data_IF_755705990627
#
_entry.id   IF_755705990627
#
_cell.length_a   1.000
_cell.length_b   1.000
_cell.length_c   1.000
_cell.angle_alpha   90.00
_cell.angle_beta   90.00
_cell.angle_gamma   90.00
#
_symmetry.space_group_name_H-M   'P 1'
#
loop_
_entity.id
_entity.type
_entity.pdbx_description
1 polymer ?
#
# COMPACT_ATOMS: atom_id res chain seq x y z
N UNK A 1 -14.56 -13.37 -20.83
CA UNK A 1 -14.31 -12.95 -19.87
C UNK A 1 -12.53 -13.24 -19.49
N UNK A 2 -11.60 -13.82 -20.41
CA UNK A 2 -10.34 -13.88 -20.17
C UNK A 2 -9.68 -12.17 -20.51
N UNK A 3 -10.20 -11.38 -21.15
CA UNK A 3 -9.68 -10.08 -21.54
C UNK A 3 -9.70 -9.08 -20.42
N UNK A 4 -10.63 -9.35 -19.28
CA UNK A 4 -11.06 -8.45 -18.65
C UNK A 4 -9.90 -8.80 -16.95
N UNK A 5 -9.21 -10.00 -16.89
CA UNK A 5 -8.82 -10.49 -16.33
C UNK A 5 -7.35 -10.05 -16.20
N UNK A 6 -6.97 -9.86 -17.37
CA UNK A 6 -5.33 -9.51 -18.00
C UNK A 6 -5.65 -7.75 -17.91
N UNK A 7 -6.12 -7.00 -18.05
CA UNK A 7 -6.65 -5.38 -17.29
C UNK A 7 -6.20 -5.58 -16.37
N UNK A 8 -7.17 -6.38 -15.36
CA UNK A 8 -6.81 -6.13 -13.50
C UNK A 8 -5.29 -6.55 -13.10
N UNK A 9 -4.83 -7.48 -14.13
CA UNK A 9 -3.18 -7.89 -13.40
C UNK A 9 -2.72 -6.56 -13.88
N UNK A 10 -2.80 -6.48 -14.98
CA UNK A 10 -1.71 -5.41 -15.45
C UNK A 10 -2.25 -4.21 -14.07
N UNK A 11 -3.15 -3.62 -14.05
CA UNK A 11 -3.37 -2.11 -13.41
C UNK A 11 -2.71 -2.66 -11.66
N UNK A 12 -3.40 -3.77 -11.15
CA UNK A 12 -2.13 -4.16 -10.00
C UNK A 12 -0.96 -3.90 -10.33
N UNK A 13 0.15 -4.79 -11.34
CA UNK A 13 1.56 -4.45 -11.05
C UNK A 13 1.82 -3.32 -11.68
N UNK A 14 0.89 -2.15 -12.26
CA UNK A 14 1.63 -1.11 -12.01
C UNK A 14 1.06 -0.17 -11.29
N UNK A 15 0.62 -0.59 -10.43
CA UNK A 15 0.44 0.41 -8.99
C UNK A 15 1.12 -0.22 -7.97
N UNK A 16 1.43 -1.54 -8.19
CA UNK A 16 2.46 -2.38 -7.50
C UNK A 16 3.76 -1.81 -7.87
N UNK A 17 4.46 -1.23 -8.59
CA UNK A 17 5.63 -1.34 -9.43
C UNK A 17 5.92 0.20 -8.97
N UNK A 18 4.90 0.87 -9.24
CA UNK A 18 4.80 2.39 -8.77
C UNK A 18 5.32 2.77 -7.34
N UNK A 19 4.53 2.06 -6.93
CA UNK A 19 4.88 2.13 -4.99
C UNK A 19 6.20 1.67 -5.42
N UNK A 20 6.45 0.50 -4.99
CA UNK A 20 7.83 -0.40 -4.88
C UNK A 20 9.40 0.83 -5.45
N UNK A 21 9.08 1.64 -6.73
CA UNK A 21 9.62 2.36 -6.98
C UNK A 21 10.11 3.41 -6.11
N UNK A 22 8.60 4.53 -6.31
CA UNK A 22 8.62 5.59 -5.71
C UNK A 22 9.16 5.47 -4.13
N UNK A 23 8.70 4.78 -3.56
CA UNK A 23 8.54 4.71 -2.39
C UNK A 23 9.95 3.91 -1.38
N UNK A 24 10.36 3.34 -2.42
CA UNK A 24 11.63 2.44 -2.11
C UNK A 24 12.44 3.95 -2.41
N UNK A 25 12.58 4.49 -3.82
CA UNK A 25 13.76 5.27 -4.07
C UNK A 25 13.77 6.93 -2.57
N UNK A 26 12.17 6.54 -2.24
CA UNK A 26 11.75 8.13 -1.46
C UNK A 26 12.85 7.39 -0.09
N UNK A 27 12.32 6.27 0.63
CA UNK A 27 13.12 5.68 1.36
C UNK A 27 14.53 5.74 1.94
N UNK A 28 14.93 5.44 0.87
CA UNK A 28 16.41 5.12 0.06
C UNK A 28 17.23 6.62 0.28
N UNK A 29 16.32 7.60 -0.69
CA UNK A 29 17.06 9.09 -0.22
C UNK A 29 17.04 9.34 1.26
N UNK A 30 15.84 9.48 2.34
CA UNK A 30 15.59 9.87 3.05
C UNK A 30 16.67 9.34 3.88
N UNK A 31 17.15 7.79 3.89
CA UNK A 31 18.05 6.88 5.05
C UNK A 31 20.04 7.89 4.01
N UNK A 32 20.09 8.42 3.17
CA UNK A 32 21.25 8.74 2.56
C UNK A 32 21.26 10.44 2.85
N UNK A 33 20.32 10.87 3.46
CA UNK A 33 20.20 11.92 3.20
C UNK A 33 20.91 12.55 4.84
N UNK A 34 21.18 13.89 4.98
CA UNK A 34 21.43 14.36 6.39
C UNK A 34 20.15 14.49 7.50
N UNK A 35 19.71 13.69 8.68
CA UNK A 35 18.75 13.70 9.22
C UNK A 35 17.30 13.21 8.65
N UNK A 36 17.67 11.93 8.22
CA UNK A 36 16.76 11.39 7.33
C UNK A 36 15.66 11.95 6.96
N UNK A 37 16.00 13.21 5.75
CA UNK A 37 15.48 14.05 4.82
C UNK A 37 14.46 15.17 5.97
N UNK A 38 14.68 15.26 7.29
CA UNK A 38 14.00 16.63 7.65
C UNK A 38 14.17 17.78 6.93
N UNK A 39 15.51 18.13 6.28
CA UNK A 39 15.89 19.00 5.30
C UNK A 39 14.89 19.55 4.28
N UNK A 40 14.37 18.74 4.07
CA UNK A 40 13.11 18.79 3.18
C UNK A 40 11.59 19.49 3.66
N UNK A 41 11.75 20.52 4.01
CA UNK A 41 10.71 21.22 4.08
C UNK A 41 9.51 21.27 4.42
N UNK A 42 9.13 20.76 3.01
CA UNK A 42 7.54 20.20 2.41
C UNK A 42 7.32 18.66 3.05
N UNK A 43 8.55 17.62 2.78
CA UNK A 43 8.07 16.14 2.94
C UNK A 43 8.13 15.99 4.12
N UNK A 44 8.88 16.68 5.45
CA UNK A 44 8.74 16.40 6.85
C UNK A 44 7.69 17.07 7.47
N UNK A 45 6.75 18.10 6.89
CA UNK A 45 5.49 18.53 7.67
C UNK A 45 5.05 17.70 7.90
N UNK A 46 4.56 16.63 7.96
CA UNK A 46 3.52 15.65 8.82
C UNK A 46 5.22 15.14 10.04
N UNK A 47 6.15 14.78 9.59
CA UNK A 47 7.19 14.76 11.06
C UNK A 47 7.09 15.92 12.26
N UNK A 48 6.98 17.18 11.21
CA UNK A 48 7.05 18.30 12.37
C UNK A 48 5.38 17.54 13.33
N UNK A 49 4.17 17.99 12.54
CA UNK A 49 2.73 18.21 12.90
C UNK A 49 2.70 17.18 14.23
N UNK A 50 3.31 15.76 13.55
CA UNK A 50 3.16 14.28 14.83
C UNK A 50 4.21 14.91 15.99
N UNK A 51 4.87 15.67 15.94
CA UNK A 51 6.19 15.73 16.19
C UNK A 51 5.61 16.86 17.76
N UNK A 52 4.90 18.14 16.64
CA UNK A 52 4.22 19.22 17.62
C UNK A 52 3.06 18.52 18.80
N UNK A 53 2.23 17.40 18.01
CA UNK A 53 0.93 16.91 18.41
C UNK A 53 1.33 15.80 19.52
N UNK A 54 2.78 15.30 19.68
CA UNK A 54 3.18 14.25 20.20
C UNK A 54 4.02 15.30 21.96
N UNK A 55 4.60 16.12 21.29
CA UNK A 55 5.68 17.16 21.96
C UNK A 55 6.97 16.49 21.97
N UNK A 56 7.10 15.91 20.73
CA UNK A 56 8.85 15.56 20.51
C UNK A 56 9.93 16.50 20.51
N UNK A 57 11.18 16.45 21.16
CA UNK A 57 12.06 16.75 20.99
C UNK A 57 12.81 16.86 20.16
N UNK A 58 14.28 17.57 19.56
CA UNK A 58 14.43 17.51 18.11
C UNK A 58 14.95 15.73 17.90
N UNK A 59 15.37 15.18 18.99
CA UNK A 59 15.93 13.68 19.13
C UNK A 59 14.74 13.01 18.60
N UNK A 60 13.71 13.11 19.03
CA UNK A 60 12.13 12.36 18.56
C UNK A 60 11.98 12.15 17.06
N UNK A 61 11.96 13.82 16.72
CA UNK A 61 11.95 14.17 15.09
C UNK A 61 12.66 13.27 14.67
N UNK A 62 13.64 13.29 14.96
CA UNK A 62 15.12 12.49 13.92
C UNK A 62 14.56 10.85 13.98
N UNK A 63 14.03 9.96 15.11
CA UNK A 63 13.72 9.14 15.29
C UNK A 63 12.15 8.94 14.27
N UNK A 64 11.36 10.04 14.53
CA UNK A 64 10.39 9.71 13.99
C UNK A 64 10.46 9.02 12.65
N UNK A 65 11.13 10.10 11.79
CA UNK A 65 11.87 10.57 10.89
C UNK A 65 12.36 8.75 9.92
N UNK A 66 13.42 8.49 11.15
CA UNK A 66 14.19 7.22 10.43
C UNK A 66 13.38 6.29 10.37
N UNK A 67 12.27 6.10 11.39
CA UNK A 67 11.01 4.92 11.49
C UNK A 67 10.21 5.44 10.58
N UNK A 68 9.82 6.30 9.72
CA UNK A 68 8.63 6.76 8.68
C UNK A 68 9.59 6.05 7.45
N UNK A 69 11.10 6.47 7.50
CA UNK A 69 11.86 6.21 6.12
C UNK A 69 11.74 4.54 5.95
N UNK A 70 11.92 3.90 7.08
CA UNK A 70 11.94 2.70 7.10
C UNK A 70 10.72 1.84 6.79
N UNK A 71 9.71 2.56 7.01
CA UNK A 71 8.25 1.92 6.58
C UNK A 71 8.11 1.99 5.81
N UNK A 72 8.52 2.95 5.29
CA UNK A 72 8.28 3.24 3.44
C UNK A 72 9.23 2.17 2.96
N UNK A 73 10.49 2.08 3.37
CA UNK A 73 11.33 0.83 2.78
C UNK A 73 10.61 -0.49 2.55
N UNK A 74 10.09 -1.01 4.17
CA UNK A 74 9.66 -2.41 4.13
C UNK A 74 8.01 -2.31 2.93
N UNK A 75 7.27 -1.27 2.75
CA UNK A 75 6.00 -0.86 2.17
C UNK A 75 6.52 -1.19 0.57
N UNK A 76 7.58 -0.37 0.27
CA UNK A 76 8.16 -1.07 -0.92
C UNK A 76 8.83 -2.14 -1.29
N UNK A 77 9.52 -3.15 -0.25
CA UNK A 77 10.14 -4.34 -0.23
C UNK A 77 8.83 -5.40 -0.23
N UNK A 78 7.62 -5.14 0.15
CA UNK A 78 6.13 -6.16 -0.20
C UNK A 78 5.64 -5.99 -1.37
N UNK A 79 5.87 -4.47 -2.32
CA UNK A 79 5.15 -4.38 -3.25
C UNK A 79 5.85 -4.96 -4.33
N UNK A 80 7.40 -4.89 -4.20
CA UNK A 80 8.54 -5.47 -5.05
C UNK A 80 8.48 -7.02 -4.91
N UNK A 81 8.47 -7.75 -4.00
CA UNK A 81 8.20 -9.09 -3.19
C UNK A 81 6.57 -9.72 -4.00
N UNK A 82 5.40 -8.93 -3.77
CA UNK A 82 4.55 -9.16 -4.70
C UNK A 82 4.50 -8.97 -6.23
N UNK A 83 5.17 -7.93 -6.55
CA UNK A 83 5.24 -7.95 -8.17
C UNK A 83 6.68 -9.07 -8.64
N UNK A 84 7.25 -10.02 -7.87
CA UNK A 84 8.18 -10.90 -7.89
C UNK A 84 7.57 -12.12 -8.89
N UNK A 85 6.67 -12.12 -7.00
CA UNK A 85 5.88 -13.38 -7.02
C UNK A 85 4.51 -13.47 -7.73
N UNK A 86 3.96 -12.05 -8.38
CA UNK A 86 3.13 -12.52 -9.54
C UNK A 86 3.71 -12.79 -11.15
N UNK A 87 5.32 -12.52 -11.77
CA UNK A 87 5.86 -12.88 -12.39
C UNK A 87 5.99 -14.36 -12.34
N UNK A 88 6.67 -14.97 -11.00
CA UNK A 88 6.70 -16.33 -11.06
C UNK A 88 5.31 -17.09 -10.63
N UNK A 89 3.77 -16.47 -11.58
CA UNK A 89 2.66 -17.24 -11.46
C UNK A 89 2.04 -17.66 -9.83
N UNK A 90 2.89 -17.33 -8.67
CA UNK A 90 2.53 -17.59 -7.23
C UNK A 90 1.61 -16.18 -6.99
N UNK A 91 -0.02 -17.10 -6.68
CA UNK A 91 -0.94 -16.01 -6.24
C UNK A 91 -0.97 -15.36 -4.76
N UNK A 92 -0.08 -14.80 -4.12
CA UNK A 92 0.02 -14.33 -2.48
C UNK A 92 -0.68 -13.05 -2.45
N UNK A 93 -1.50 -12.22 -2.51
CA UNK A 93 -2.52 -10.60 -1.81
C UNK A 93 -2.21 -10.51 -0.72
N UNK A 94 -1.65 -11.41 0.24
CA UNK A 94 -1.62 -10.75 1.55
C UNK A 94 -0.82 -9.71 1.85
N UNK A 95 0.96 -10.26 1.08
CA UNK A 95 1.94 -9.03 1.40
C UNK A 95 1.35 -7.49 0.38
N UNK A 96 0.72 -7.80 -0.69
CA UNK A 96 0.15 -6.71 -1.20
C UNK A 96 -0.70 -5.51 -0.45
N UNK A 97 -1.67 -6.43 0.11
CA UNK A 97 -2.80 -6.17 1.06
C UNK A 97 -2.57 -5.03 2.42
N UNK A 98 -1.06 -5.61 3.33
CA UNK A 98 -0.80 -5.10 4.13
C UNK A 98 0.09 -4.02 3.42
N UNK A 99 0.96 -4.13 2.68
CA UNK A 99 2.03 -3.15 2.20
C UNK A 99 0.45 -1.68 1.76
N UNK A 100 0.10 -1.68 0.71
CA UNK A 100 -1.19 -1.07 0.39
C UNK A 100 -2.04 -0.26 1.68
N UNK A 101 -2.03 -0.84 3.20
CA UNK A 101 -2.79 -0.59 3.96
C UNK A 101 -1.69 0.01 4.88
N UNK A 102 -0.75 -0.34 4.35
CA UNK A 102 0.60 0.94 5.57
C UNK A 102 0.77 1.88 4.55
N UNK A 103 0.56 2.00 3.40
CA UNK A 103 0.97 2.84 2.11
C UNK A 103 -0.38 4.06 2.36
N UNK A 104 -1.48 3.43 2.63
CA UNK A 104 -2.77 4.25 2.89
C UNK A 104 -3.04 5.27 3.95
N UNK A 105 -2.44 4.22 4.43
CA UNK A 105 -2.53 4.70 6.59
C UNK A 105 -1.39 6.55 6.61
N UNK A 106 -0.46 5.75 5.72
CA UNK A 106 0.73 7.02 5.81
C UNK A 106 0.31 8.26 4.82
N UNK A 107 -0.21 8.26 3.74
CA UNK A 107 -1.06 9.08 3.23
C UNK A 107 -2.01 9.72 3.60
N UNK A 108 -2.83 9.15 4.37
CA UNK A 108 -4.10 9.67 5.02
C UNK A 108 -3.22 10.63 5.72
N UNK A 109 -1.92 10.35 6.58
CA UNK A 109 -1.51 11.23 7.81
C UNK A 109 -0.59 12.55 7.55
N UNK A 110 0.06 12.15 6.05
CA UNK A 110 0.10 12.82 4.78
C UNK A 110 -0.56 13.96 4.80
N UNK A 111 -1.74 13.77 3.80
CA UNK A 111 -2.93 14.15 3.61
C UNK A 111 -3.70 15.29 5.14
N UNK A 112 -3.60 14.77 5.79
CA UNK A 112 -3.82 15.68 7.72
C UNK A 112 -3.07 16.26 7.27
N UNK A 113 -2.11 16.45 7.59
CA UNK A 113 -1.02 17.05 7.88
C UNK A 113 -0.54 18.21 6.73
N UNK A 114 -1.05 18.23 5.26
CA UNK A 114 -1.21 18.69 4.52
C UNK A 114 -2.22 20.16 4.63
N UNK A 115 -3.12 19.14 4.88
CA UNK A 115 -4.63 20.17 5.27
C UNK A 115 -4.21 21.34 6.93
N UNK A 116 -3.30 20.94 7.57
CA UNK A 116 -2.86 21.99 8.78
C UNK A 116 -2.00 22.74 8.36
N UNK A 117 -0.94 22.30 7.71
CA UNK A 117 -0.24 23.21 7.24
C UNK A 117 -0.10 24.00 5.79
N UNK A 118 -1.14 23.78 4.96
CA UNK A 118 -1.67 24.39 4.08
C UNK A 118 -0.60 24.46 2.42
N UNK A 119 -0.01 23.00 2.48
CA UNK A 119 0.85 22.90 1.84
C UNK A 119 0.07 22.31 0.64
N UNK A 120 0.03 22.92 -0.56
CA UNK A 120 -0.38 22.32 -1.74
C UNK A 120 0.50 21.48 -2.76
N UNK A 121 1.77 21.20 -2.26
CA UNK A 121 2.87 20.08 -2.83
C UNK A 121 2.37 19.24 -2.34
N UNK A 122 2.23 18.53 -1.22
CA UNK A 122 2.05 17.58 0.11
C UNK A 122 0.84 17.23 -0.17
N UNK A 123 0.19 18.12 -0.22
CA UNK A 123 -1.49 17.54 -0.71
C UNK A 123 -1.97 17.04 -2.12
N UNK A 124 -1.25 17.54 -2.99
CA UNK A 124 -1.52 16.92 -4.15
C UNK A 124 -0.52 15.58 -4.36
N UNK A 125 0.91 15.40 -3.86
CA UNK A 125 1.17 13.96 -3.88
C UNK A 125 0.68 12.85 -2.89
N UNK A 126 0.23 13.65 -1.45
CA UNK A 126 -0.77 12.88 -1.11
C UNK A 126 -2.11 12.01 -1.35
N UNK A 127 -2.52 12.96 -1.57
CA UNK A 127 -3.65 12.75 -2.62
C UNK A 127 -3.74 11.78 -3.57
N UNK A 128 -2.98 11.87 -4.16
CA UNK A 128 -2.61 10.92 -5.78
C UNK A 128 -2.52 9.18 -4.89
N UNK A 129 -1.57 9.60 -3.91
CA UNK A 129 -0.68 8.39 -3.06
C UNK A 129 -1.90 7.69 -2.25
N UNK A 130 -3.07 8.26 -1.69
CA UNK A 130 -4.40 7.64 -1.14
C UNK A 130 -5.11 7.07 -2.53
N UNK A 131 -5.34 7.81 -3.60
CA UNK A 131 -6.21 7.63 -3.83
C UNK A 131 -5.74 6.11 -4.94
N UNK A 132 -4.18 6.06 -5.30
CA UNK A 132 -3.56 4.71 -5.76
C UNK A 132 -3.64 3.71 -4.75
N UNK A 133 -3.27 3.78 -3.60
CA UNK A 133 -3.57 3.22 -2.48
C UNK A 133 -4.93 2.77 -2.56
N UNK A 134 -5.63 2.83 -2.58
CA UNK A 134 -7.66 3.10 -2.35
C UNK A 134 -7.98 1.71 -3.20
N UNK A 135 -7.77 2.43 -4.97
CA UNK A 135 -8.15 1.53 -5.96
C UNK A 135 -7.08 0.35 -5.41
N UNK A 136 -6.08 0.52 -5.36
CA UNK A 136 -5.20 -0.92 -5.21
C UNK A 136 -5.94 -1.69 -4.63
N UNK A 137 -6.20 -1.41 -3.26
CA UNK A 137 -6.64 -2.10 -2.11
C UNK A 137 -8.32 -2.47 -2.97
N UNK A 138 -9.34 -2.05 -3.71
CA UNK A 138 -10.27 -2.00 -4.68
C UNK A 138 -10.47 -3.54 -5.21
N UNK A 139 -8.94 -3.13 -5.73
CA UNK A 139 -8.73 -4.53 -6.97
C UNK A 139 -8.30 -5.80 -5.98
N UNK A 140 -7.54 -5.90 -4.94
CA UNK A 140 -7.08 -6.96 -4.23
C UNK A 140 -8.73 -7.55 -3.62
N UNK A 141 -9.39 -6.57 -3.05
CA UNK A 141 -10.78 -7.21 -2.36
C UNK A 141 -11.52 -7.77 -3.63
N UNK A 142 -12.02 -7.14 -5.16
CA UNK A 142 -12.56 -7.95 -6.23
C UNK A 142 -11.90 -9.19 -6.60
N UNK A 143 -10.54 -9.24 -6.75
CA UNK A 143 -9.81 -10.41 -6.88
C UNK A 143 -9.85 -11.56 -6.20
N UNK A 144 -10.41 -11.24 -4.72
CA UNK A 144 -10.31 -12.40 -3.97
C UNK A 144 -12.19 -12.48 -3.79
N UNK A 145 -12.97 -11.53 -4.14
CA UNK A 145 -14.34 -12.11 -4.28
C UNK A 145 -14.39 -13.01 -5.69
N UNK A 146 -13.84 -12.79 -6.59
CA UNK A 146 -13.99 -13.34 -7.39
C UNK A 146 -13.40 -14.61 -7.60
N UNK A 147 -12.20 -15.14 -7.29
CA UNK A 147 -11.38 -16.21 -6.61
C UNK A 147 -12.17 -17.32 -5.82
N UNK A 148 -13.00 -16.60 -4.54
CA UNK A 148 -14.16 -17.07 -3.96
C UNK A 148 -14.93 -17.16 -4.54
N UNK A 149 -15.85 -16.91 -5.60
CA UNK A 149 -16.75 -17.32 -6.68
C UNK A 149 -16.48 -18.57 -7.15
N UNK A 150 -15.65 -18.42 -7.26
CA UNK A 150 -15.09 -19.53 -8.58
C UNK A 150 -15.05 -21.09 -7.99
N UNK A 151 -14.53 -20.60 -6.41
CA UNK A 151 -14.17 -22.56 -5.49
C UNK A 151 -15.56 -22.30 -5.42
N UNK A 152 -16.95 -21.84 -4.99
CA UNK A 152 -17.96 -21.74 -4.46
C UNK A 152 -18.60 -22.89 -6.21
N UNK A 153 -18.61 -22.44 -6.81
CA UNK A 153 -19.10 -22.67 -8.44
C UNK A 153 -18.27 -23.92 -8.88
N UNK A 154 -17.28 -24.23 -8.07
CA UNK A 154 -16.18 -25.90 -8.35
C UNK A 154 -17.07 -26.85 -7.46
N UNK A 155 -17.31 -26.62 -6.44
CA UNK A 155 -17.62 -27.85 -5.41
C UNK A 155 -18.56 -28.52 -6.02
N UNK A 156 -18.69 -29.87 -6.12
CA UNK A 156 -18.71 -30.85 -6.57
C UNK A 156 -20.35 -30.86 -5.83
N UNK A 157 -21.13 -30.98 -6.49
CA UNK A 157 -22.89 -31.16 -6.16
C UNK A 157 -22.98 -32.44 -5.77
N UNK A 158 -22.96 -32.83 -4.09
CA UNK A 158 -22.82 -33.97 -3.42
C UNK A 158 -24.29 -34.74 -4.15
N UNK A 159 -24.24 -35.31 -4.91
CA UNK A 159 -24.85 -36.67 -5.22
C UNK A 159 -25.87 -37.31 -4.36
N UNK A 160 -27.75 -36.42 -4.44
CA UNK A 160 -28.70 -36.32 -3.16
C UNK A 160 -28.41 -37.65 -2.86
N UNK A 161 -28.57 -38.23 -1.61
CA UNK A 161 -28.49 -39.83 -1.35
C UNK A 161 -30.27 -40.53 -1.86
N UNK A 162 -30.18 -41.55 -2.06
CA UNK A 162 -31.07 -41.86 -2.83
C UNK A 162 -32.27 -42.34 -1.47
N UNK A 163 -32.66 -41.93 -1.86
CA UNK A 163 -34.43 -41.83 -1.12
C UNK A 163 -34.47 -43.09 -0.91
N UNK A 164 -34.85 -43.97 0.00
CA UNK A 164 -35.13 -45.37 0.39
C UNK A 164 -35.95 -45.46 1.34
N UNK A 165 -37.47 -45.36 0.26
CA UNK A 165 -38.69 -45.59 1.26
C UNK A 165 -38.72 -46.75 1.69
N UNK A 166 -39.20 -47.06 3.11
CA UNK A 166 -39.26 -47.98 3.82
C UNK A 166 -40.81 -48.29 3.80
#
# INVERSE_FOLDING_TARGET
MRKMSIVRVAAILAITLYFALVWGFAGLQAFTSSHFGLEDVWRSQMIFVLGHVFNFGPLGLVKLAAFLAAVKLVAAAFCGLHALDRARGRRRSELLEAALIIIAAIAAADWASALWSHSNELFRESTMNLALATVGIALCVVERALDHADDVEAAPVLPEAPYSPS
#
